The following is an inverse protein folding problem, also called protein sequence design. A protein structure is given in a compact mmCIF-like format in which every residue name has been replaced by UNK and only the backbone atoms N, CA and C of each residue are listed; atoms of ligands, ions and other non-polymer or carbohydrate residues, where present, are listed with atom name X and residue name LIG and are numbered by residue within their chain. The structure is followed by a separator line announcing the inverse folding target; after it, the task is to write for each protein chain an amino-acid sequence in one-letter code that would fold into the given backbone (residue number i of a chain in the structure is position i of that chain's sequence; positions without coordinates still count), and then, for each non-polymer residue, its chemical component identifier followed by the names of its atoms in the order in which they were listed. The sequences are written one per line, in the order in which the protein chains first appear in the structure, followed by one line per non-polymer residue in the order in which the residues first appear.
data_IF_245279800341
#
_entry.id   IF_245279800341
#
_cell.length_a   1.000
_cell.length_b   1.000
_cell.length_c   1.000
_cell.angle_alpha   90.00
_cell.angle_beta   90.00
_cell.angle_gamma   90.00
#
_symmetry.space_group_name_H-M   'P 1'
#
loop_
_entity.id
_entity.type
_entity.pdbx_description
1 polymer ?
#
# COMPACT_ATOMS: atom_id res chain seq x y z
N UNK A 1 7.92 25.09 -3.71
CA UNK A 1 7.21 23.99 -3.09
C UNK A 1 8.32 23.27 -3.13
N UNK A 2 8.95 22.50 -1.94
CA UNK A 2 9.25 21.46 -1.73
C UNK A 2 8.61 20.13 -1.76
N UNK A 3 8.11 19.45 -3.07
CA UNK A 3 7.47 17.99 -3.24
C UNK A 3 8.04 17.02 -1.93
N UNK A 4 7.20 17.00 -0.67
CA UNK A 4 8.30 16.10 -0.17
C UNK A 4 8.44 14.62 -0.79
N UNK A 5 9.38 14.24 -0.91
CA UNK A 5 9.87 12.93 -1.59
C UNK A 5 9.05 11.27 -1.07
N UNK A 6 8.75 11.81 0.12
CA UNK A 6 8.22 10.33 1.10
C UNK A 6 6.95 10.52 0.45
N UNK A 7 5.94 11.74 0.67
CA UNK A 7 4.77 11.85 0.55
C UNK A 7 4.35 11.24 -0.82
N UNK A 8 5.23 11.61 -2.01
CA UNK A 8 4.71 11.26 -3.65
C UNK A 8 5.23 9.45 -3.72
N UNK A 9 6.19 9.16 -2.48
CA UNK A 9 6.61 7.25 -2.93
C UNK A 9 4.94 6.92 -1.92
N UNK A 10 4.49 7.36 -0.68
CA UNK A 10 3.10 6.90 -0.07
C UNK A 10 2.22 7.09 -1.23
N UNK A 11 2.07 7.84 -2.08
CA UNK A 11 0.80 7.89 -2.72
C UNK A 11 1.26 7.30 -4.12
N UNK A 12 2.63 6.74 -4.38
CA UNK A 12 2.55 5.93 -5.34
C UNK A 12 2.53 4.07 -4.87
N UNK A 13 2.98 4.35 -3.52
CA UNK A 13 2.61 2.78 -2.66
C UNK A 13 1.33 2.87 -2.53
N UNK A 14 0.06 3.58 -2.38
CA UNK A 14 -1.05 3.55 -2.40
C UNK A 14 -2.15 3.44 -3.60
N UNK A 15 -1.40 3.96 -4.91
CA UNK A 15 -1.87 3.51 -6.02
C UNK A 15 -1.06 2.37 -6.21
N UNK A 16 -0.14 1.36 -6.10
CA UNK A 16 0.17 0.56 -6.87
C UNK A 16 -0.63 -0.57 -5.82
N UNK A 17 -1.10 -0.59 -4.70
CA UNK A 17 -1.63 -0.93 -3.67
C UNK A 17 -3.50 -1.41 -4.51
N UNK A 18 -3.99 -0.24 -4.87
CA UNK A 18 -5.24 -0.27 -5.54
C UNK A 18 -5.18 -0.66 -6.83
N UNK A 19 -3.88 -0.51 -7.52
CA UNK A 19 -3.94 -1.17 -9.15
C UNK A 19 -4.03 -2.69 -9.21
N UNK A 20 -2.95 -3.04 -8.51
CA UNK A 20 -2.74 -4.63 -7.95
C UNK A 20 -3.79 -5.48 -7.42
N UNK A 21 -4.72 -4.72 -6.53
CA UNK A 21 -5.74 -5.82 -6.23
C UNK A 21 -7.21 -5.15 -7.16
N UNK A 22 -7.36 -4.23 -7.84
CA UNK A 22 -7.95 -4.04 -8.96
C UNK A 22 -8.04 -5.03 -10.64
N UNK A 23 -6.55 -5.67 -11.19
CA UNK A 23 -6.27 -6.62 -11.03
C UNK A 23 -7.10 -7.90 -10.79
N UNK A 24 -7.55 -8.40 -9.48
CA UNK A 24 -7.76 -9.28 -8.92
C UNK A 24 -9.19 -8.82 -8.66
N UNK A 25 -10.12 -8.07 -7.88
CA UNK A 25 -11.43 -8.11 -7.79
C UNK A 25 -12.34 -7.02 -8.09
N UNK A 26 -11.52 -6.95 -9.58
CA UNK A 26 -11.97 -5.34 -10.44
C UNK A 26 -12.09 -3.95 -9.73
N UNK A 27 -11.95 -2.98 -10.99
CA UNK A 27 -11.38 -2.09 -10.78
C UNK A 27 -12.11 -1.11 -9.72
N UNK A 28 -13.71 -1.33 -10.21
CA UNK A 28 -14.86 -0.72 -9.42
C UNK A 28 -15.11 -0.93 -7.97
N UNK A 29 -14.53 -2.29 -7.25
CA UNK A 29 -14.95 -2.45 -6.00
C UNK A 29 -13.41 -2.33 -5.18
N UNK A 30 -12.04 -2.49 -5.90
CA UNK A 30 -11.14 -1.56 -5.64
C UNK A 30 -11.20 0.09 -5.29
N UNK A 31 -11.89 0.58 -5.82
CA UNK A 31 -11.74 2.09 -5.65
C UNK A 31 -12.55 2.33 -5.00
N UNK A 32 -14.05 1.30 -4.84
CA UNK A 32 -15.36 1.56 -4.05
C UNK A 32 -14.59 1.63 -2.36
N UNK A 33 -13.85 0.24 -2.03
CA UNK A 33 -13.34 -0.01 -1.04
C UNK A 33 -12.48 1.05 -0.58
N UNK A 34 -11.47 1.64 -1.22
CA UNK A 34 -10.75 2.74 -0.82
C UNK A 34 -11.46 4.06 -0.30
N UNK A 35 -12.41 4.33 -1.15
CA UNK A 35 -13.07 5.58 -0.84
C UNK A 35 -13.93 5.82 0.59
N UNK A 36 -13.95 4.19 1.26
CA UNK A 36 -14.67 4.22 2.58
C UNK A 36 -13.64 4.24 4.11
N UNK A 37 -11.96 4.19 2.89
CA UNK A 37 -11.11 4.98 4.29
C UNK A 37 -10.89 6.46 4.30
N UNK A 38 -11.89 6.85 5.06
CA UNK A 38 -11.18 8.20 5.28
C UNK A 38 -10.04 8.60 5.54
N UNK A 39 -9.59 10.23 4.73
CA UNK A 39 -8.29 10.15 4.19
C UNK A 39 -7.28 9.78 2.97
N UNK A 40 -7.71 8.78 2.31
CA UNK A 40 -7.37 8.67 1.13
C UNK A 40 -8.41 9.15 -0.38
N UNK A 41 -7.70 10.18 -1.05
CA UNK A 41 -8.44 10.63 -2.07
C UNK A 41 -7.92 9.79 -3.53
N UNK A 42 -8.76 9.02 -4.32
CA UNK A 42 -8.36 7.91 -5.03
C UNK A 42 -9.78 8.44 -6.52
N UNK A 43 -8.74 8.69 -7.85
CA UNK A 43 -9.82 9.09 -8.92
C UNK A 43 -10.70 7.35 -9.21
N UNK A 44 -10.99 7.56 -10.61
CA UNK A 44 -11.61 6.36 -11.22
C UNK A 44 -10.86 5.46 -11.57
N UNK A 45 -9.85 5.95 -12.00
CA UNK A 45 -8.62 4.85 -12.49
C UNK A 45 -8.16 4.22 -11.34
N UNK A 46 -8.16 4.41 -9.89
CA UNK A 46 -7.50 3.97 -9.49
C UNK A 46 -6.04 4.25 -8.84
N UNK A 47 -5.94 5.41 -9.17
CA UNK A 47 -4.53 6.76 -8.71
C UNK A 47 -4.94 7.20 -7.58
N UNK A 48 -4.19 6.70 -6.55
CA UNK A 48 -4.21 7.92 -5.46
C UNK A 48 -4.02 9.16 -5.11
N UNK A 49 -4.36 10.18 -5.12
CA UNK A 49 -3.54 11.44 -5.71
C UNK A 49 -3.76 12.17 -3.84
N UNK A 50 -4.10 11.81 -3.14
CA UNK A 50 -3.99 12.55 -1.64
C UNK A 50 -4.29 11.40 -0.92
N UNK A 51 -3.21 12.05 0.40
CA UNK A 51 -3.40 10.98 1.84
C UNK A 51 -3.88 12.52 2.51
N UNK A 52 -4.63 12.73 3.55
CA UNK A 52 -4.66 13.30 4.44
C UNK A 52 -5.05 12.95 6.31
N UNK A 53 -3.81 12.40 6.81
CA UNK A 53 -3.28 12.32 7.94
C UNK A 53 -2.06 11.47 7.65
N UNK A 54 -1.60 11.10 8.23
CA UNK A 54 -0.83 9.55 8.59
C UNK A 54 -0.58 8.82 7.39
N UNK A 55 0.59 8.64 6.35
CA UNK A 55 0.54 7.78 5.14
C UNK A 55 0.41 6.53 5.91
N UNK A 56 1.23 6.27 6.87
CA UNK A 56 1.93 4.95 7.09
C UNK A 56 0.52 4.08 7.74
N UNK A 57 -0.38 5.06 8.87
CA UNK A 57 -1.47 4.45 9.22
C UNK A 57 -3.25 4.03 8.02
N UNK A 58 -2.96 5.46 6.82
CA UNK A 58 -3.71 5.15 5.97
C UNK A 58 -3.48 3.66 4.85
N UNK A 59 -2.59 3.85 4.65
CA UNK A 59 -2.42 2.41 3.73
C UNK A 59 -2.33 1.18 4.56
N UNK A 60 -2.08 1.23 6.09
CA UNK A 60 -2.48 -0.31 7.17
C UNK A 60 -3.61 -0.58 6.84
N UNK A 61 -4.88 0.69 6.85
CA UNK A 61 -6.53 0.49 6.65
C UNK A 61 -6.33 0.68 5.06
N UNK A 62 -5.90 0.98 4.30
CA UNK A 62 -5.96 0.03 3.01
C UNK A 62 -6.03 -1.35 3.22
N UNK A 63 -4.78 -1.90 3.32
CA UNK A 63 -4.37 -3.23 3.18
C UNK A 63 -5.41 -4.03 4.16
N UNK A 64 -5.94 -3.23 5.03
CA UNK A 64 -6.83 -4.34 6.28
C UNK A 64 -8.43 -4.13 5.49
N UNK A 65 -8.67 -3.25 4.55
CA UNK A 65 -10.21 -3.44 3.86
C UNK A 65 -9.92 -3.89 2.80
N UNK A 66 -9.05 -4.47 2.37
CA UNK A 66 -8.76 -5.52 0.99
C UNK A 66 -8.36 -7.02 1.96
N UNK A 67 -7.84 -6.87 3.17
CA UNK A 67 -7.81 -8.58 3.74
C UNK A 67 -9.43 -8.89 4.41
N UNK A 68 -9.98 -8.14 5.19
CA UNK A 68 -11.79 -8.19 5.13
C UNK A 68 -12.53 -8.76 4.29
N UNK A 69 -12.00 -8.50 2.75
CA UNK A 69 -12.52 -9.42 1.75
C UNK A 69 -11.81 -10.15 0.87
N UNK A 70 -10.69 -10.60 1.24
CA UNK A 70 -9.94 -11.10 0.39
C UNK A 70 -8.62 -12.60 0.98
N UNK A 71 -8.95 -12.38 2.74
CA UNK A 71 -7.98 -12.91 3.91
C UNK A 71 -6.58 -12.13 3.59
N UNK A 72 -5.77 -12.93 3.80
CA UNK A 72 -4.54 -12.73 4.20
C UNK A 72 -3.41 -12.68 2.52
N UNK A 73 -4.39 -13.07 1.49
CA UNK A 73 -4.14 -13.21 0.44
C UNK A 73 -3.78 -11.29 -0.42
N UNK A 74 -4.79 -10.21 0.40
CA UNK A 74 -4.70 -9.22 0.13
C UNK A 74 -2.97 -8.66 0.29
N UNK A 75 -2.58 -9.02 1.73
CA UNK A 75 -1.54 -8.75 2.34
C UNK A 75 -0.40 -9.04 1.08
N UNK A 76 -0.40 -10.30 0.96
CA UNK A 76 0.89 -10.64 -0.30
C UNK A 76 0.87 -10.15 -1.61
N UNK A 77 -0.12 -10.06 -1.94
CA UNK A 77 -0.44 -8.67 -3.31
C UNK A 77 -0.31 -7.72 -3.58
N UNK A 78 -0.79 -6.84 -1.76
CA UNK A 78 0.35 -5.53 -1.53
C UNK A 78 1.36 -5.71 -1.24
N UNK A 79 2.24 -6.51 -0.96
CA UNK A 79 3.70 -6.78 -0.65
C UNK A 79 4.29 -6.89 -2.52
N UNK A 80 3.72 -7.48 -2.92
CA UNK A 80 3.66 -7.70 -4.62
C UNK A 80 4.09 -6.77 -5.02
N UNK A 81 2.61 -5.35 -4.91
CA UNK A 81 2.53 -4.64 -5.90
C UNK A 81 3.79 -3.05 -5.05
N UNK A 82 4.14 -3.28 -4.13
CA UNK A 82 4.90 -2.31 -4.05
C UNK A 82 6.52 -2.47 -3.88
N UNK A 83 7.03 -3.18 -3.86
CA UNK A 83 8.19 -4.12 -3.98
C UNK A 83 9.65 -3.08 -4.88
N UNK A 84 9.17 -3.09 -5.85
CA UNK A 84 9.92 -2.52 -6.46
C UNK A 84 9.80 -0.72 -6.01
N UNK A 85 8.90 -0.49 -5.78
CA UNK A 85 8.72 1.54 -5.13
C UNK A 85 9.69 1.14 -3.85
N UNK A 86 9.54 0.26 -2.66
CA UNK A 86 10.30 0.31 -1.46
C UNK A 86 11.82 -0.03 -1.48
N UNK A 87 12.24 -1.15 -2.81
CA UNK A 87 13.35 -1.28 -3.21
C UNK A 87 14.57 -0.12 -3.49
N UNK A 88 13.57 0.60 -4.13
CA UNK A 88 13.98 2.09 -4.82
C UNK A 88 14.08 3.42 -3.58
N UNK A 89 13.24 3.26 -2.24
CA UNK A 89 13.18 4.16 -1.54
C UNK A 89 13.08 3.18 0.05
N UNK A 90 14.51 3.05 0.40
CA UNK A 90 14.81 1.65 1.43
C UNK A 90 13.96 2.45 2.84
N UNK A 91 14.26 3.96 3.06
CA UNK A 91 14.20 4.72 4.17
C UNK A 91 12.49 4.98 4.01
N UNK A 92 11.50 4.68 3.38
CA UNK A 92 10.45 4.44 3.71
C UNK A 92 9.65 3.45 5.09
N UNK A 93 8.96 4.13 5.72
CA UNK A 93 8.73 3.03 6.71
C UNK A 93 7.52 2.48 5.96
N UNK A 94 7.55 1.37 6.29
CA UNK A 94 5.68 0.31 5.89
C UNK A 94 4.93 0.47 7.00
N UNK A 95 3.34 0.24 7.21
CA UNK A 95 2.58 -0.19 7.57
C UNK A 95 2.61 -1.80 8.60
N UNK A 96 2.50 -1.98 9.59
CA UNK A 96 2.44 -2.77 10.35
C UNK A 96 1.89 -4.45 9.50
N UNK A 97 1.33 -3.86 8.66
CA UNK A 97 0.49 -5.45 7.74
C UNK A 97 1.40 -5.36 6.70
N UNK A 98 2.09 -4.42 5.88
CA UNK A 98 3.33 -5.25 5.06
C UNK A 98 4.55 -5.69 5.21
N UNK A 99 4.83 -5.21 6.90
CA UNK A 99 6.48 -5.21 7.19
C UNK A 99 6.35 -6.79 7.45
N UNK A 100 5.47 -7.99 7.65
CA UNK A 100 6.07 -9.31 7.73
C UNK A 100 6.08 -9.76 6.54
N UNK A 101 5.88 -9.03 5.30
CA UNK A 101 6.69 -9.42 3.79
C UNK A 101 7.91 -9.06 3.54
N UNK A 102 8.32 -8.29 4.42
CA UNK A 102 9.59 -7.94 4.34
C UNK A 102 11.01 -7.84 5.63
N UNK A 103 10.42 -8.55 6.37
CA UNK A 103 10.57 -8.87 7.82
C UNK A 103 11.78 -10.47 7.86
N UNK A 104 11.15 -11.02 6.49
CA UNK A 104 11.77 -12.41 6.16
C UNK A 104 13.51 -11.88 6.01
N UNK A 105 13.82 -10.74 4.82
CA UNK A 105 15.14 -10.52 4.24
C UNK A 105 16.08 -10.16 5.37
N UNK A 106 15.92 -9.52 6.39
CA UNK A 106 16.47 -9.34 7.25
C UNK A 106 17.14 -10.10 8.82
N UNK A 107 16.19 -11.56 8.52
CA UNK A 107 16.33 -12.52 9.61
C UNK A 107 16.95 -13.51 8.93
N UNK A 108 16.65 -13.68 7.48
CA UNK A 108 17.55 -14.57 6.56
C UNK A 108 19.03 -14.14 6.76
N UNK A 109 19.60 -12.80 6.89
CA UNK A 109 20.89 -12.47 6.32
C UNK A 109 21.43 -12.34 8.20
N UNK A 110 20.78 -12.22 9.02
CA UNK A 110 20.99 -12.23 10.41
C UNK A 110 21.46 -14.25 10.97
N UNK A 111 20.92 -14.77 10.26
CA UNK A 111 20.68 -16.08 10.43
C UNK A 111 22.10 -17.10 10.24
N UNK A 112 23.10 -16.65 9.43
CA UNK A 112 24.49 -16.36 8.59
C UNK A 112 25.94 -15.85 9.45
#
# INVERSE_FOLDING_TARGET
MEENPDLKSYLSLGTAIVQKQAGIIGLDLAVAKVRKIGGILVDDSGQVFQLLGDPIELLGKLVEEYVRLSGEAAVKFSTQAIDSIVKNNPHLKLPKQLQKGYSSAEEFLKSF
#
